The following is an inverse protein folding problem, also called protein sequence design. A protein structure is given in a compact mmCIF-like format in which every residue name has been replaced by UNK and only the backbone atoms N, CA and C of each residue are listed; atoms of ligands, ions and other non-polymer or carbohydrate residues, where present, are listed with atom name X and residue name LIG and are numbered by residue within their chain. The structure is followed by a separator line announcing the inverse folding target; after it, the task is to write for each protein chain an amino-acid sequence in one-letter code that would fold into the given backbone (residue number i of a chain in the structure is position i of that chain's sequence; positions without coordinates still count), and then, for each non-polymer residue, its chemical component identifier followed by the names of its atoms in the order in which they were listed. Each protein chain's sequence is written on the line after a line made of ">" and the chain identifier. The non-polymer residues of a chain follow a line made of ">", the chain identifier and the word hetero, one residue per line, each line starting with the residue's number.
data_IF_305222669439
#
_entry.id   IF_305222669439
#
_cell.length_a   1.000
_cell.length_b   1.000
_cell.length_c   1.000
_cell.angle_alpha   90.00
_cell.angle_beta   90.00
_cell.angle_gamma   90.00
#
_symmetry.space_group_name_H-M   'P 1'
#
loop_
_entity.id
_entity.type
_entity.pdbx_description
1 polymer ?
#
# COMPACT_ATOMS: atom_id res chain seq x y z
N UNK A 1 1.45 -27.59 39.34
CA UNK A 1 1.98 -27.93 38.46
C UNK A 1 2.17 -25.97 38.17
N UNK A 2 3.09 -25.48 38.07
CA UNK A 2 3.13 -24.01 37.64
C UNK A 2 4.21 -23.62 36.29
N UNK A 3 3.14 -22.86 35.54
CA UNK A 3 4.10 -22.64 34.05
C UNK A 3 4.55 -21.40 34.32
N UNK A 4 5.52 -21.61 34.24
CA UNK A 4 6.45 -19.83 34.31
C UNK A 4 6.10 -19.65 32.65
N UNK A 5 5.82 -18.33 32.77
CA UNK A 5 5.50 -17.31 31.18
C UNK A 5 6.42 -16.98 30.29
N UNK A 6 6.85 -17.49 29.27
CA UNK A 6 7.81 -16.93 28.49
C UNK A 6 7.85 -15.37 28.31
N UNK A 7 8.97 -15.24 29.17
CA UNK A 7 9.30 -13.84 29.00
C UNK A 7 9.81 -13.21 27.62
N UNK A 8 9.50 -11.57 27.09
CA UNK A 8 9.81 -11.84 25.52
C UNK A 8 11.67 -11.23 25.59
N UNK A 9 12.22 -12.39 25.06
CA UNK A 9 13.96 -12.28 25.04
C UNK A 9 14.38 -11.63 23.37
N UNK A 10 13.87 -11.01 22.89
CA UNK A 10 13.72 -10.26 21.48
C UNK A 10 15.22 -9.78 21.44
N UNK A 11 15.38 -8.88 22.59
CA UNK A 11 17.16 -8.37 22.81
C UNK A 11 17.96 -9.20 22.94
N UNK A 12 18.44 -10.13 23.44
CA UNK A 12 19.27 -10.80 23.16
C UNK A 12 20.13 -11.63 22.17
N UNK A 13 18.90 -11.44 21.13
CA UNK A 13 19.38 -12.01 19.24
C UNK A 13 20.06 -10.98 18.77
N UNK A 14 19.65 -9.65 18.87
CA UNK A 14 20.40 -8.21 18.51
C UNK A 14 21.76 -8.17 19.37
N UNK A 15 22.16 -8.75 20.08
CA UNK A 15 23.36 -8.66 20.71
C UNK A 15 24.24 -9.48 20.08
N UNK A 16 24.24 -10.62 19.65
CA UNK A 16 24.65 -12.09 19.32
C UNK A 16 24.94 -11.66 17.89
N UNK A 17 24.77 -11.07 17.35
CA UNK A 17 24.43 -10.63 15.89
C UNK A 17 25.82 -9.31 15.81
N UNK A 18 25.86 -8.11 16.67
CA UNK A 18 26.66 -7.71 16.57
C UNK A 18 28.30 -8.10 17.04
N UNK A 19 28.65 -9.30 17.60
CA UNK A 19 29.74 -9.22 18.16
C UNK A 19 30.75 -10.75 17.75
N UNK A 20 30.03 -10.97 16.19
CA UNK A 20 30.88 -11.62 15.00
C UNK A 20 31.35 -10.90 14.09
N UNK A 21 31.37 -9.53 13.95
CA UNK A 21 31.82 -8.64 12.90
C UNK A 21 33.19 -8.12 13.05
N UNK A 22 33.84 -8.73 14.05
CA UNK A 22 35.38 -8.40 13.98
C UNK A 22 36.33 -9.80 13.74
N UNK A 23 36.14 -10.01 12.07
CA UNK A 23 37.06 -10.54 11.60
C UNK A 23 37.35 -10.69 9.85
N UNK A 24 38.29 -10.18 9.22
CA UNK A 24 38.53 -10.17 7.89
C UNK A 24 37.75 -9.31 6.87
N UNK A 25 38.20 -8.64 6.46
CA UNK A 25 38.97 -7.42 4.95
C UNK A 25 37.98 -8.66 4.19
N UNK A 26 37.19 -8.75 3.78
CA UNK A 26 36.73 -9.04 1.82
C UNK A 26 35.71 -7.49 1.83
N UNK A 27 36.18 -7.52 0.41
CA UNK A 27 35.35 -6.34 -0.06
C UNK A 27 34.39 -6.43 -0.68
N UNK A 28 32.92 -6.11 0.73
CA UNK A 28 31.78 -6.56 0.35
C UNK A 28 30.91 -5.72 -0.48
N UNK A 29 31.39 -5.80 -1.89
CA UNK A 29 30.37 -5.18 -2.83
C UNK A 29 28.68 -5.20 -2.18
N UNK A 30 27.87 -4.45 -1.17
CA UNK A 30 26.83 -4.48 -0.71
C UNK A 30 26.06 -4.10 -2.34
N UNK A 31 25.69 -5.00 -3.30
CA UNK A 31 24.84 -5.23 -4.18
C UNK A 31 23.79 -5.54 -3.76
N UNK A 32 22.49 -5.01 -2.68
CA UNK A 32 21.37 -5.30 -2.66
C UNK A 32 21.23 -5.39 -4.34
N UNK A 33 20.60 -7.46 -4.48
CA UNK A 33 19.86 -7.47 -5.51
C UNK A 33 18.49 -6.19 -5.64
N UNK A 34 18.71 -5.25 -6.88
CA UNK A 34 17.40 -4.75 -7.33
C UNK A 34 16.74 -5.51 -8.23
N UNK A 35 15.36 -5.21 -7.66
CA UNK A 35 14.19 -5.95 -8.59
C UNK A 35 14.15 -4.28 -9.44
N UNK A 36 14.44 -4.66 -10.47
CA UNK A 36 14.16 -3.60 -11.80
C UNK A 36 13.08 -3.93 -12.32
N UNK A 37 12.36 -2.73 -11.97
CA UNK A 37 11.07 -2.76 -12.81
C UNK A 37 11.31 -2.53 -14.21
N UNK A 38 10.28 -2.98 -15.06
CA UNK A 38 10.66 -2.36 -16.53
C UNK A 38 9.69 -0.68 -16.66
N UNK A 39 10.75 -0.34 -17.50
CA UNK A 39 10.66 1.35 -17.81
C UNK A 39 8.73 1.45 -18.31
N UNK A 40 8.52 0.79 -19.00
CA UNK A 40 7.33 0.62 -19.51
C UNK A 40 6.14 0.46 -17.84
N UNK A 41 6.49 -0.20 -17.06
CA UNK A 41 5.71 -0.70 -16.06
C UNK A 41 5.66 0.65 -15.21
N UNK A 42 6.84 1.32 -14.64
CA UNK A 42 7.22 2.91 -14.00
C UNK A 42 6.68 3.65 -14.90
N UNK A 43 6.43 4.02 -15.94
CA UNK A 43 5.46 5.02 -16.69
C UNK A 43 4.25 4.88 -16.39
N UNK A 44 3.29 3.52 -16.69
CA UNK A 44 2.25 3.18 -16.64
C UNK A 44 1.91 3.50 -15.10
N UNK A 45 2.38 2.98 -14.20
CA UNK A 45 2.26 3.80 -12.87
C UNK A 45 1.86 5.16 -12.36
N UNK A 46 3.03 5.92 -12.98
CA UNK A 46 3.07 7.21 -13.11
C UNK A 46 1.88 8.16 -13.86
N UNK A 47 1.23 7.15 -14.54
CA UNK A 47 -0.35 7.48 -15.08
C UNK A 47 -1.70 7.85 -14.40
N UNK A 48 -1.75 6.82 -13.34
CA UNK A 48 -2.70 6.73 -12.69
C UNK A 48 -3.28 7.88 -11.56
N UNK A 49 -2.85 8.95 -11.47
CA UNK A 49 -3.75 9.64 -10.70
C UNK A 49 -3.48 11.25 -11.27
N UNK A 50 -4.17 11.66 -12.40
CA UNK A 50 -4.26 13.37 -13.04
C UNK A 50 -4.22 13.73 -12.14
N UNK A 51 -3.60 15.17 -11.66
CA UNK A 51 -4.05 16.35 -10.74
C UNK A 51 -5.20 17.03 -11.44
N UNK A 52 -5.47 16.88 -12.48
CA UNK A 52 -6.74 17.58 -13.19
C UNK A 52 -8.11 16.70 -12.98
N UNK A 53 -8.12 15.44 -12.84
CA UNK A 53 -9.18 14.70 -12.40
C UNK A 53 -9.58 15.06 -11.13
N UNK A 54 -8.34 14.97 -10.04
CA UNK A 54 -8.86 15.01 -8.55
C UNK A 54 -9.68 16.40 -8.52
N UNK A 55 -9.02 17.88 -9.36
CA UNK A 55 -9.40 19.03 -9.15
C UNK A 55 -10.81 19.03 -9.93
N UNK A 56 -11.16 17.82 -11.12
CA UNK A 56 -12.70 17.88 -11.80
C UNK A 56 -13.70 17.50 -10.63
N UNK A 57 -13.00 15.99 -10.07
CA UNK A 57 -13.93 15.59 -8.95
C UNK A 57 -14.03 16.70 -7.63
N UNK A 58 -13.34 17.51 -7.31
CA UNK A 58 -13.75 17.88 -5.80
C UNK A 58 -14.48 19.27 -6.26
N UNK A 59 -14.54 19.67 -7.91
CA UNK A 59 -15.18 20.53 -8.44
C UNK A 59 -16.76 20.33 -7.98
N UNK A 60 -17.19 19.06 -8.44
CA UNK A 60 -18.47 18.00 -8.81
C UNK A 60 -18.69 17.95 -7.00
N UNK A 61 -18.26 17.74 -6.34
CA UNK A 61 -18.22 17.50 -4.60
C UNK A 61 -18.95 19.10 -4.26
N UNK A 62 -18.21 20.23 -4.40
CA UNK A 62 -18.06 21.50 -3.98
C UNK A 62 -19.77 21.88 -4.57
N UNK A 63 -19.70 21.62 -5.76
CA UNK A 63 -21.07 21.83 -6.68
C UNK A 63 -22.31 21.32 -6.88
N UNK A 64 -22.40 20.15 -5.62
CA UNK A 64 -23.79 19.39 -4.78
C UNK A 64 -23.73 18.18 -6.17
N UNK A 65 -22.79 18.04 -7.15
CA UNK A 65 -23.33 16.86 -8.20
C UNK A 65 -23.85 16.18 -8.09
N UNK A 66 -23.26 14.89 -6.98
CA UNK A 66 -23.83 13.75 -6.44
C UNK A 66 -24.66 13.84 -5.60
N UNK A 67 -25.30 14.58 -5.08
CA UNK A 67 -26.54 15.00 -4.49
C UNK A 67 -27.69 15.12 -5.92
N UNK A 68 -27.66 15.46 -6.92
CA UNK A 68 -28.57 15.63 -7.84
C UNK A 68 -29.33 14.31 -7.78
N UNK A 69 -30.85 14.51 -8.27
CA UNK A 69 -31.43 13.47 -8.26
C UNK A 69 -31.02 12.56 -9.15
N UNK A 70 -30.58 12.78 -10.53
CA UNK A 70 -30.24 12.33 -11.61
C UNK A 70 -29.50 11.19 -10.93
N UNK A 71 -28.34 11.33 -10.31
CA UNK A 71 -27.21 10.72 -9.43
C UNK A 71 -27.31 9.67 -8.74
N UNK A 72 -28.50 10.18 -7.90
CA UNK A 72 -28.68 9.59 -6.84
C UNK A 72 -29.64 8.51 -7.24
N UNK A 73 -30.55 8.44 -8.18
CA UNK A 73 -31.30 7.31 -8.45
C UNK A 73 -30.57 6.56 -9.50
N UNK A 74 -29.76 6.82 -10.45
CA UNK A 74 -28.68 6.25 -11.36
C UNK A 74 -27.20 5.05 -10.48
N UNK A 75 -27.78 5.79 -8.96
CA UNK A 75 -26.61 4.96 -7.99
C UNK A 75 -27.64 3.89 -7.33
N UNK A 76 -29.10 4.29 -7.10
CA UNK A 76 -30.04 3.29 -6.20
C UNK A 76 -30.47 2.13 -7.68
N UNK A 77 -30.60 2.05 -8.35
CA UNK A 77 -30.79 1.76 -9.64
C UNK A 77 -29.69 0.35 -9.89
N UNK A 78 -28.40 0.67 -9.97
CA UNK A 78 -27.14 -0.32 -9.71
C UNK A 78 -27.17 -1.30 -8.70
N UNK A 79 -27.11 -0.53 -7.46
CA UNK A 79 -27.56 -1.22 -6.02
C UNK A 79 -28.53 -2.37 -6.16
N UNK A 80 -29.95 -2.02 -6.70
CA UNK A 80 -30.83 -2.82 -6.36
C UNK A 80 -30.68 -4.27 -7.85
N UNK A 81 -30.08 -3.48 -8.74
CA UNK A 81 -29.71 -4.37 -9.89
C UNK A 81 -28.52 -5.48 -9.29
N UNK A 82 -28.04 -5.24 -8.61
CA UNK A 82 -26.96 -6.02 -8.09
C UNK A 82 -27.53 -7.19 -6.82
N UNK A 83 -28.81 -6.87 -6.41
CA UNK A 83 -29.14 -7.62 -5.92
C UNK A 83 -30.13 -8.33 -6.16
N UNK A 84 -30.85 -7.77 -7.62
CA UNK A 84 -31.70 -8.55 -8.51
C UNK A 84 -31.04 -10.26 -8.81
N UNK A 85 -29.38 -9.92 -9.18
CA UNK A 85 -28.49 -11.39 -10.33
C UNK A 85 -28.21 -12.74 -8.68
N UNK A 86 -28.92 -12.25 -7.79
CA UNK A 86 -28.35 -13.46 -6.47
C UNK A 86 -29.84 -14.30 -6.98
#
# INVERSE_FOLDING_TARGET
>A
MQVNGVGNNINRLHEQYKQNSKSKEVKQKNTTDKIEISEEAKLLQSKNVDAQEISKVRDKIDNGFYNSDEVLNKVADKILKEFEKE
#
